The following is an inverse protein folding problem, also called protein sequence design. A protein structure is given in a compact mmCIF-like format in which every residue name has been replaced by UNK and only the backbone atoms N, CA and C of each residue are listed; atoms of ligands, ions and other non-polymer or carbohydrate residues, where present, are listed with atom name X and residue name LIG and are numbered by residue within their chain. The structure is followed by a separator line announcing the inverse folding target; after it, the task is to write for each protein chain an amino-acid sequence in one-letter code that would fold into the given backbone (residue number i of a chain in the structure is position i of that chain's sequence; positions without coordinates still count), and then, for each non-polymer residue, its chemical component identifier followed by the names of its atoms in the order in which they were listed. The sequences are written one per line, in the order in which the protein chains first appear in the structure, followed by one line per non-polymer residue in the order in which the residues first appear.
data_IF_597225804295
#
_entry.id   IF_597225804295
#
_cell.length_a   1.000
_cell.length_b   1.000
_cell.length_c   1.000
_cell.angle_alpha   90.00
_cell.angle_beta   90.00
_cell.angle_gamma   90.00
#
_symmetry.space_group_name_H-M   'P 1'
#
loop_
_entity.id
_entity.type
_entity.pdbx_description
1 polymer ?
#
# COMPACT_ATOMS: atom_id res chain seq x y z
N UNK A 1 -15.92 -24.71 -8.82
CA UNK A 1 -15.36 -23.75 -7.75
C UNK A 1 -15.40 -22.33 -8.66
N UNK A 2 -15.86 -21.25 -7.96
CA UNK A 2 -15.68 -20.10 -9.35
C UNK A 2 -14.18 -19.61 -8.88
N UNK A 3 -13.94 -19.56 -10.29
CA UNK A 3 -12.30 -18.89 -10.61
C UNK A 3 -11.68 -18.02 -9.85
N UNK A 4 -10.72 -17.92 -8.66
CA UNK A 4 -9.84 -16.52 -8.37
C UNK A 4 -9.25 -16.05 -9.90
N UNK A 5 -9.89 -15.35 -10.46
CA UNK A 5 -8.96 -14.88 -11.27
C UNK A 5 -8.44 -13.64 -10.49
N UNK A 6 -7.20 -13.22 -10.42
CA UNK A 6 -6.19 -12.22 -10.15
C UNK A 6 -7.16 -10.64 -10.67
N UNK A 7 -7.38 -10.62 -8.66
CA UNK A 7 -7.99 -9.36 -8.52
C UNK A 7 -7.03 -7.84 -8.77
N UNK A 8 -6.84 -7.69 -10.16
CA UNK A 8 -6.27 -6.52 -10.51
C UNK A 8 -6.64 -6.15 -11.98
N UNK A 9 -7.76 -6.38 -12.54
CA UNK A 9 -8.28 -5.62 -13.88
C UNK A 9 -9.70 -5.43 -14.18
N UNK A 10 -10.60 -5.66 -13.19
CA UNK A 10 -12.18 -5.06 -13.45
C UNK A 10 -13.03 -4.01 -12.23
N UNK A 11 -12.42 -2.98 -12.36
CA UNK A 11 -12.34 -1.79 -11.59
C UNK A 11 -13.43 -0.55 -12.85
N UNK A 12 -13.84 -1.27 -13.90
CA UNK A 12 -14.91 -0.63 -14.28
C UNK A 12 -15.69 -1.64 -15.48
N UNK A 13 -16.85 -1.16 -15.01
CA UNK A 13 -18.20 -1.75 -15.72
C UNK A 13 -19.72 -0.43 -15.27
N UNK A 14 -20.25 -0.06 -16.35
CA UNK A 14 -20.81 1.08 -16.24
C UNK A 14 -21.77 1.66 -15.58
N UNK A 15 -22.04 2.93 -15.11
CA UNK A 15 -22.97 3.84 -15.13
C UNK A 15 -24.47 3.65 -15.29
N UNK A 16 -25.35 4.08 -13.95
CA UNK A 16 -26.94 4.02 -13.95
C UNK A 16 -26.58 5.87 -13.68
N UNK A 17 -27.01 6.49 -15.00
CA UNK A 17 -27.48 8.23 -14.86
C UNK A 17 -29.13 8.13 -13.95
N UNK A 18 -28.85 8.60 -13.02
CA UNK A 18 -29.65 9.76 -12.39
C UNK A 18 -29.86 10.85 -12.16
N UNK A 19 -30.75 11.61 -12.91
CA UNK A 19 -30.93 12.81 -13.44
C UNK A 19 -31.09 13.86 -12.29
N UNK A 20 -30.37 14.92 -11.60
CA UNK A 20 -31.08 15.34 -10.38
C UNK A 20 -31.67 17.23 -11.06
N UNK A 21 -32.56 17.57 -11.26
CA UNK A 21 -32.70 18.78 -11.71
C UNK A 21 -32.38 20.32 -10.69
N UNK A 22 -32.46 21.30 -10.94
CA UNK A 22 -31.76 22.38 -10.33
C UNK A 22 -32.97 23.03 -9.93
N UNK A 23 -32.63 23.47 -8.15
CA UNK A 23 -33.56 24.28 -7.38
C UNK A 23 -32.60 25.73 -7.05
N UNK A 24 -33.06 26.95 -7.46
CA UNK A 24 -32.54 28.19 -7.21
C UNK A 24 -32.99 28.72 -5.56
N UNK A 25 -32.09 29.16 -4.78
CA UNK A 25 -32.63 29.65 -3.16
C UNK A 25 -31.36 30.62 -2.91
N UNK A 26 -31.87 31.59 -3.73
CA UNK A 26 -31.48 32.83 -2.99
C UNK A 26 -30.07 33.47 -1.81
N UNK A 27 -29.26 34.65 -2.21
CA UNK A 27 -28.82 35.53 -1.27
C UNK A 27 -29.42 35.72 -0.21
N UNK A 28 -28.81 35.46 1.17
CA UNK A 28 -28.52 36.46 2.14
C UNK A 28 -26.90 36.90 2.84
N UNK A 29 -26.82 38.21 2.48
CA UNK A 29 -25.44 38.73 3.12
C UNK A 29 -25.91 38.63 4.97
N UNK A 30 -24.58 39.02 5.99
CA UNK A 30 -24.30 39.38 7.20
C UNK A 30 -22.76 39.14 7.63
N UNK A 31 -22.35 39.88 7.94
CA UNK A 31 -21.06 40.02 7.92
C UNK A 31 -20.73 40.30 9.77
N UNK A 32 -19.50 39.01 9.72
CA UNK A 32 -18.57 39.42 11.33
C UNK A 32 -18.87 38.31 12.35
N UNK A 33 -17.63 37.68 12.45
CA UNK A 33 -17.69 36.75 13.37
C UNK A 33 -18.19 35.11 13.98
N UNK A 34 -17.33 34.10 14.08
CA UNK A 34 -17.37 32.85 14.34
C UNK A 34 -18.25 32.03 13.74
N UNK A 35 -18.93 32.33 13.08
CA UNK A 35 -20.21 31.93 12.46
C UNK A 35 -20.32 30.74 11.25
N UNK A 36 -19.43 29.96 11.36
CA UNK A 36 -18.85 29.05 9.73
C UNK A 36 -18.70 27.61 10.44
N UNK A 37 -18.40 27.46 11.66
CA UNK A 37 -18.30 26.02 12.30
C UNK A 37 -19.78 25.24 12.47
N UNK A 38 -19.72 24.61 12.49
CA UNK A 38 -20.78 23.82 12.63
C UNK A 38 -20.42 22.20 13.76
N UNK A 39 -20.57 22.29 15.28
CA UNK A 39 -20.58 21.16 15.63
C UNK A 39 -22.16 20.32 16.31
N UNK A 40 -22.05 18.89 15.95
CA UNK A 40 -22.62 18.23 16.53
C UNK A 40 -22.40 17.02 17.77
N UNK A 41 -22.76 17.03 18.72
CA UNK A 41 -22.43 16.37 20.13
C UNK A 41 -20.69 17.13 20.62
N UNK A 42 -20.69 18.15 20.46
CA UNK A 42 -19.15 18.68 20.65
C UNK A 42 -18.09 18.38 19.38
N UNK A 43 -18.41 17.76 18.27
CA UNK A 43 -17.30 17.18 17.29
C UNK A 43 -18.02 18.50 16.21
N UNK A 44 -16.98 18.88 15.29
CA UNK A 44 -16.62 19.25 14.47
C UNK A 44 -16.82 18.48 13.50
N UNK A 45 -18.13 19.25 12.70
CA UNK A 45 -18.70 18.31 11.55
C UNK A 45 -18.50 18.73 10.10
N UNK A 46 -18.45 20.50 10.30
CA UNK A 46 -18.49 21.06 9.08
C UNK A 46 -18.08 22.27 9.57
N UNK A 47 -17.45 23.33 8.19
CA UNK A 47 -16.95 24.49 8.01
C UNK A 47 -16.92 24.90 6.68
N UNK A 48 -16.81 26.81 6.84
CA UNK A 48 -16.30 27.26 5.74
C UNK A 48 -14.70 26.73 5.79
N UNK A 49 -13.82 26.96 4.67
CA UNK A 49 -12.32 26.76 4.91
C UNK A 49 -11.74 28.01 5.44
N UNK A 50 -11.99 29.18 5.85
CA UNK A 50 -11.46 30.26 6.74
C UNK A 50 -11.72 29.98 7.69
N UNK A 51 -12.99 29.41 8.18
CA UNK A 51 -13.17 29.38 9.63
C UNK A 51 -12.65 28.16 10.30
N UNK A 52 -12.32 26.89 9.48
CA UNK A 52 -11.83 25.71 9.69
C UNK A 52 -10.19 26.47 9.62
N UNK A 53 -9.33 26.82 9.01
CA UNK A 53 -8.33 27.93 8.90
C UNK A 53 -7.78 28.49 10.06
N UNK A 54 -8.91 29.03 10.52
CA UNK A 54 -8.78 30.25 12.43
C UNK A 54 -9.09 28.97 13.22
N UNK A 55 -9.45 27.90 13.15
CA UNK A 55 -9.69 27.48 13.85
C UNK A 55 -7.98 26.01 14.08
N UNK A 56 -7.58 25.90 13.56
CA UNK A 56 -6.50 25.52 13.13
C UNK A 56 -5.20 26.71 14.37
N UNK A 57 -5.36 27.81 14.26
CA UNK A 57 -4.36 28.92 14.68
C UNK A 57 -4.57 28.80 16.05
N UNK A 58 -3.38 28.27 17.24
CA UNK A 58 -4.24 28.73 19.01
C UNK A 58 -4.07 30.41 19.24
N UNK A 59 -5.28 30.12 20.00
CA UNK A 59 -5.64 31.62 20.89
C UNK A 59 -5.44 31.57 22.14
N UNK A 60 -5.70 32.78 23.03
CA UNK A 60 -5.72 32.77 24.50
C UNK A 60 -6.38 31.94 25.08
N UNK A 61 -7.88 31.44 24.42
CA UNK A 61 -8.71 30.62 25.48
C UNK A 61 -8.58 29.49 24.34
N UNK A 62 -7.88 28.81 23.44
CA UNK A 62 -8.12 27.70 22.86
C UNK A 62 -6.95 27.22 22.04
N UNK A 63 -6.64 26.25 22.06
CA UNK A 63 -6.01 25.03 21.41
C UNK A 63 -6.67 24.25 20.96
N UNK A 64 -5.80 24.16 19.38
CA UNK A 64 -6.35 23.21 18.73
C UNK A 64 -5.65 21.62 18.91
N UNK A 65 -6.21 20.46 18.99
CA UNK A 65 -6.51 19.18 19.54
C UNK A 65 -5.82 18.71 18.57
N UNK A 66 -4.83 17.56 18.56
CA UNK A 66 -4.10 17.23 18.28
C UNK A 66 -4.38 16.25 16.65
N UNK A 67 -5.66 15.67 17.10
CA UNK A 67 -6.59 14.59 16.16
C UNK A 67 -7.15 16.10 14.96
N UNK A 68 -7.49 17.01 15.62
CA UNK A 68 -8.32 18.11 14.92
C UNK A 68 -6.37 18.62 13.77
N UNK A 69 -5.95 18.75 14.03
CA UNK A 69 -4.43 19.60 13.93
C UNK A 69 -3.99 18.41 12.80
N UNK A 70 -4.23 16.94 12.97
CA UNK A 70 -3.96 16.15 12.02
C UNK A 70 -5.00 16.09 10.84
N UNK A 71 -5.98 15.66 11.16
CA UNK A 71 -7.22 15.59 10.56
C UNK A 71 -7.27 16.96 9.32
N UNK A 72 -7.08 17.91 9.84
CA UNK A 72 -7.03 19.61 9.19
C UNK A 72 -5.85 19.39 7.65
N UNK A 73 -4.51 19.31 8.74
CA UNK A 73 -3.23 19.32 7.54
C UNK A 73 -2.99 17.91 6.62
N UNK A 74 -3.92 16.53 6.88
CA UNK A 74 -3.54 15.98 5.95
C UNK A 74 -5.16 16.32 5.07
N UNK A 75 -6.18 16.58 5.61
CA UNK A 75 -7.52 17.13 4.21
C UNK A 75 -7.10 18.07 3.40
N UNK A 76 -7.03 19.32 4.41
CA UNK A 76 -6.34 20.71 3.31
C UNK A 76 -5.60 20.40 2.19
N UNK A 77 -4.67 19.73 1.69
CA UNK A 77 -4.49 19.64 0.31
C UNK A 77 -5.40 19.15 -0.78
N UNK A 78 -6.54 18.42 -0.47
CA UNK A 78 -7.78 18.92 -1.63
C UNK A 78 -8.33 20.01 -1.25
N UNK A 79 -8.14 20.73 -0.69
CA UNK A 79 -8.43 22.22 -1.08
C UNK A 79 -8.03 23.22 -1.27
N UNK A 80 -6.42 23.28 -0.95
CA UNK A 80 -5.46 24.10 -0.82
C UNK A 80 -4.25 23.51 -1.22
N UNK A 81 -3.25 24.50 -1.57
CA UNK A 81 -1.63 23.57 -1.53
C UNK A 81 -1.24 24.34 -0.26
N UNK A 82 -0.23 23.35 -0.06
CA UNK A 82 0.63 23.74 1.87
C UNK A 82 0.78 25.09 1.90
N UNK A 83 1.35 25.70 0.80
CA UNK A 83 2.69 26.82 0.78
C UNK A 83 1.53 28.02 0.90
N UNK A 84 0.08 27.88 0.02
CA UNK A 84 -0.87 28.88 0.51
C UNK A 84 -1.59 28.45 1.68
N UNK A 85 -1.81 27.21 2.76
CA UNK A 85 -2.29 27.26 3.87
C UNK A 85 -0.76 27.94 4.84
N UNK A 86 -0.02 27.39 4.40
CA UNK A 86 1.31 27.98 5.69
C UNK A 86 0.92 29.72 5.43
N UNK A 87 1.36 30.47 4.28
CA UNK A 87 0.90 31.62 4.07
C UNK A 87 -0.64 32.73 5.11
N UNK A 88 -1.26 31.43 5.08
CA UNK A 88 -2.61 31.76 5.16
C UNK A 88 -2.91 31.73 6.50
N UNK A 89 -2.39 31.00 7.49
CA UNK A 89 -2.26 30.57 8.81
C UNK A 89 -1.08 31.54 9.43
N UNK A 90 -0.31 31.80 8.46
CA UNK A 90 0.91 32.78 9.18
C UNK A 90 0.03 34.11 9.15
N UNK A 91 -0.63 34.40 8.63
CA UNK A 91 -1.26 35.71 8.03
C UNK A 91 -2.42 36.10 9.59
N UNK A 92 -3.01 35.07 9.68
CA UNK A 92 -4.29 34.84 10.76
C UNK A 92 -3.40 34.97 12.11
N UNK A 93 -2.65 34.24 12.29
CA UNK A 93 -1.65 34.67 13.57
C UNK A 93 -1.20 35.93 13.65
N UNK A 94 -0.49 36.60 12.53
CA UNK A 94 -0.03 38.04 12.86
C UNK A 94 -1.45 38.91 13.17
N UNK A 95 -2.43 38.80 12.57
CA UNK A 95 -3.46 39.48 12.60
C UNK A 95 -4.29 39.69 14.19
N UNK A 96 -4.10 38.17 14.29
CA UNK A 96 -4.32 37.89 16.28
C UNK A 96 -3.52 38.81 16.82
N UNK A 97 -2.34 38.46 16.67
CA UNK A 97 -1.24 39.12 17.63
C UNK A 97 -1.14 40.62 17.31
N UNK A 98 -1.55 41.26 16.42
CA UNK A 98 -1.91 43.28 16.63
C UNK A 98 -3.18 43.55 17.22
N UNK A 99 -3.70 42.17 17.19
CA UNK A 99 -5.11 42.69 18.39
C UNK A 99 -4.78 42.87 19.98
N UNK A 100 -3.97 41.89 20.50
CA UNK A 100 -3.09 41.92 21.53
C UNK A 100 -2.04 42.21 22.22
N UNK A 101 -1.99 43.45 23.57
CA UNK A 101 -1.14 44.07 23.67
C UNK A 101 -0.10 42.72 24.26
N UNK A 102 1.31 43.38 24.32
CA UNK A 102 2.03 42.13 23.90
C UNK A 102 2.80 41.68 25.58
N UNK A 103 2.75 40.45 25.62
CA UNK A 103 4.04 39.86 26.41
C UNK A 103 3.43 38.82 27.83
N UNK A 104 2.54 37.43 27.59
CA UNK A 104 2.38 36.65 28.33
C UNK A 104 3.06 35.50 28.05
N UNK A 105 3.34 34.73 29.38
CA UNK A 105 3.71 32.92 29.21
C UNK A 105 2.96 32.08 28.63
N UNK A 106 2.34 32.60 27.97
CA UNK A 106 1.12 32.28 27.35
C UNK A 106 1.52 32.45 25.74
N UNK A 107 1.58 33.04 25.44
CA UNK A 107 2.01 33.87 24.40
C UNK A 107 3.33 32.92 23.68
N UNK A 108 4.32 32.41 24.24
CA UNK A 108 5.22 31.89 23.96
C UNK A 108 5.14 29.75 23.46
N UNK A 109 4.44 29.46 24.49
CA UNK A 109 3.43 28.30 24.52
C UNK A 109 2.70 28.40 23.24
N UNK A 110 1.42 29.39 22.66
CA UNK A 110 0.97 29.47 21.59
C UNK A 110 2.15 29.54 20.35
N UNK A 111 3.02 30.47 20.44
CA UNK A 111 4.57 30.45 19.66
C UNK A 111 5.04 29.12 19.25
N UNK A 112 5.30 28.18 20.32
CA UNK A 112 5.81 26.98 20.08
C UNK A 112 5.18 25.74 19.36
N UNK A 113 3.61 25.75 19.85
CA UNK A 113 2.14 24.99 18.84
C UNK A 113 2.26 25.57 17.30
N UNK A 114 2.38 26.69 17.53
CA UNK A 114 2.29 27.30 15.79
C UNK A 114 3.57 26.96 15.18
N UNK A 115 5.02 26.89 15.62
CA UNK A 115 5.96 26.49 15.05
C UNK A 115 6.05 25.34 14.85
N UNK A 116 5.46 24.38 15.66
CA UNK A 116 5.31 22.82 15.55
C UNK A 116 4.11 22.38 14.30
N UNK A 117 2.98 23.48 14.18
CA UNK A 117 2.18 23.56 13.07
C UNK A 117 3.01 24.06 11.63
N UNK A 118 3.68 24.97 11.83
CA UNK A 118 4.41 25.34 10.59
C UNK A 118 5.39 24.14 10.17
N UNK A 119 6.24 23.62 11.02
CA UNK A 119 7.01 22.74 10.75
C UNK A 119 6.60 21.31 10.19
N UNK A 120 5.31 21.05 10.83
CA UNK A 120 4.26 20.03 10.02
C UNK A 120 3.51 20.11 8.89
N UNK A 121 3.51 21.68 8.31
CA UNK A 121 3.05 21.81 7.09
C UNK A 121 4.36 22.03 6.43
N UNK A 122 5.60 22.70 6.41
CA UNK A 122 6.99 22.12 5.91
C UNK A 122 7.20 20.86 5.76
N UNK A 123 7.33 19.46 6.69
CA UNK A 123 8.03 18.22 6.50
C UNK A 123 6.54 17.89 5.30
N UNK A 124 5.12 18.06 5.22
CA UNK A 124 3.94 18.55 4.24
C UNK A 124 4.42 18.52 3.44
N UNK A 125 5.92 19.15 3.20
CA UNK A 125 5.25 19.82 2.29
C UNK A 125 7.16 19.74 1.05
N UNK A 126 8.09 18.96 2.03
CA UNK A 126 9.52 18.71 2.24
C UNK A 126 9.94 17.92 0.68
N UNK A 127 9.00 17.08 0.41
CA UNK A 127 8.71 16.69 -1.07
C UNK A 127 8.95 17.45 -2.18
N UNK A 128 8.58 18.46 -1.97
CA UNK A 128 8.75 19.12 -3.73
C UNK A 128 10.17 19.97 -3.24
N UNK A 129 10.57 20.12 -2.56
CA UNK A 129 11.91 20.87 -2.34
C UNK A 129 12.98 20.01 -1.93
N UNK A 130 13.23 19.54 -0.81
CA UNK A 130 14.23 18.55 -0.52
C UNK A 130 14.58 17.48 -1.09
N UNK A 131 13.31 16.69 -1.72
CA UNK A 131 13.86 15.90 -2.88
C UNK A 131 13.69 16.34 -4.20
N UNK A 132 13.20 17.05 -4.43
CA UNK A 132 14.19 17.50 -5.77
C UNK A 132 15.65 18.19 -5.51
N UNK A 133 15.96 18.23 -4.73
CA UNK A 133 17.58 18.62 -4.50
C UNK A 133 18.35 17.40 -4.39
N UNK A 134 17.61 16.06 -3.29
CA UNK A 134 18.39 15.25 -3.23
C UNK A 134 18.37 14.27 -4.54
N UNK A 135 16.71 14.02 -5.23
CA UNK A 135 16.65 13.77 -6.41
C UNK A 135 17.91 14.32 -7.87
N UNK A 136 18.06 15.87 -7.37
CA UNK A 136 18.94 16.23 -8.19
C UNK A 136 20.54 15.57 -8.20
N UNK A 137 20.88 15.70 -6.75
CA UNK A 137 22.02 15.53 -6.29
C UNK A 137 22.18 13.96 -6.23
N UNK A 138 21.26 13.35 -6.06
CA UNK A 138 20.82 11.63 -6.14
C UNK A 138 21.70 11.07 -8.28
N UNK A 139 20.27 11.96 -8.82
CA UNK A 139 20.80 12.07 -10.25
C UNK A 139 22.40 12.43 -10.76
N UNK A 140 22.67 13.41 -10.31
CA UNK A 140 24.07 13.81 -10.72
C UNK A 140 24.76 12.72 -10.08
N UNK A 141 25.23 12.15 -8.89
CA UNK A 141 25.97 11.19 -8.49
C UNK A 141 25.65 10.55 -9.09
N UNK A 142 24.70 9.73 -9.56
CA UNK A 142 24.12 8.39 -10.06
C UNK A 142 24.82 8.78 -11.94
N UNK A 143 24.58 9.80 -12.49
CA UNK A 143 25.06 10.44 -13.88
C UNK A 143 26.56 10.22 -13.68
N UNK A 144 27.12 10.45 -12.30
CA UNK A 144 28.77 10.50 -12.38
C UNK A 144 29.18 9.03 -12.45
N UNK A 145 28.36 8.70 -11.64
CA UNK A 145 28.88 6.78 -11.37
C UNK A 145 28.73 6.16 -13.00
N UNK A 146 26.93 6.65 -13.30
CA UNK A 146 27.30 5.95 -14.78
C UNK A 146 28.32 6.65 -16.00
N UNK A 147 28.60 7.33 -15.71
CA UNK A 147 29.69 7.98 -16.65
C UNK A 147 30.73 7.04 -16.16
N UNK A 148 31.38 6.59 -14.85
CA UNK A 148 32.06 5.93 -14.20
C UNK A 148 32.37 4.68 -15.01
N UNK A 149 30.82 4.36 -14.62
CA UNK A 149 30.32 2.97 -15.53
C UNK A 149 30.71 3.18 -16.62
N UNK A 150 30.51 4.11 -17.63
CA UNK A 150 31.03 4.08 -18.90
C UNK A 150 31.84 4.09 -19.71
N UNK A 151 32.61 4.72 -18.68
CA UNK A 151 34.34 4.72 -18.63
C UNK A 151 34.88 3.17 -17.92
N UNK A 152 34.17 2.32 -17.49
CA UNK A 152 34.68 1.32 -17.32
C UNK A 152 34.47 0.06 -18.27
N UNK A 153 33.41 0.63 -18.98
CA UNK A 153 32.63 -0.31 -19.92
C UNK A 153 33.34 -0.24 -21.24
N UNK A 154 34.26 1.08 -21.66
CA UNK A 154 34.80 1.50 -22.89
C UNK A 154 36.71 0.63 -22.46
N UNK A 155 36.97 0.77 -20.87
CA UNK A 155 37.96 -0.09 -20.79
C UNK A 155 37.86 -1.30 -21.19
N UNK A 156 36.57 -2.21 -20.43
CA UNK A 156 36.10 -3.29 -20.73
C UNK A 156 36.44 -3.44 -22.59
N UNK A 157 35.56 -2.94 -23.56
CA UNK A 157 35.35 -3.07 -24.36
C UNK A 157 37.10 -3.02 -25.49
N UNK A 158 37.33 -2.05 -24.86
CA UNK A 158 38.75 -2.10 -25.29
C UNK A 158 39.87 -3.43 -25.04
N UNK A 159 39.55 -4.05 -24.36
CA UNK A 159 40.20 -5.16 -22.95
C UNK A 159 39.20 -7.00 -24.17
N UNK A 160 38.43 -6.80 -24.87
CA UNK A 160 37.52 -7.59 -25.27
C UNK A 160 37.62 -8.01 -27.12
N UNK A 161 38.65 -8.74 -27.39
CA UNK A 161 38.85 -9.52 -28.66
C UNK A 161 37.02 -9.86 -29.19
N UNK A 162 37.07 -9.52 -30.66
CA UNK A 162 35.82 -9.51 -31.18
C UNK A 162 35.37 -10.72 -31.27
N UNK A 163 33.98 -11.03 -30.61
CA UNK A 163 33.29 -12.92 -30.99
C UNK A 163 32.16 -12.49 -31.75
N UNK A 164 32.15 -13.09 -33.00
CA UNK A 164 31.76 -12.85 -34.31
C UNK A 164 29.92 -13.85 -33.65
N UNK A 165 28.94 -12.81 -34.21
CA UNK A 165 27.56 -12.78 -33.80
C UNK A 165 27.13 -14.28 -34.47
N UNK A 166 26.34 -15.46 -34.13
CA UNK A 166 25.08 -16.02 -34.54
C UNK A 166 24.81 -17.16 -33.58
N UNK A 167 23.41 -17.12 -33.11
CA UNK A 167 22.51 -18.03 -32.77
C UNK A 167 22.53 -18.18 -31.10
N UNK A 168 21.77 -19.78 -30.81
CA UNK A 168 20.40 -19.59 -30.75
C UNK A 168 19.48 -19.85 -29.71
N UNK A 169 18.17 -19.24 -29.56
CA UNK A 169 17.17 -19.20 -28.31
C UNK A 169 17.01 -20.32 -28.56
N UNK A 170 17.73 -21.61 -27.21
CA UNK A 170 16.72 -22.80 -26.54
C UNK A 170 17.52 -22.71 -25.64
N UNK A 171 16.98 -23.18 -24.24
CA UNK A 171 17.27 -23.51 -23.21
C UNK A 171 18.20 -22.57 -22.08
N UNK A 172 17.26 -21.80 -21.45
CA UNK A 172 18.16 -21.57 -19.96
C UNK A 172 16.97 -22.32 -19.05
N UNK A 173 17.52 -23.94 -19.21
CA UNK A 173 16.89 -24.32 -18.03
C UNK A 173 17.67 -23.73 -16.57
N UNK A 174 17.04 -23.14 -15.65
CA UNK A 174 18.04 -22.26 -14.21
C UNK A 174 18.64 -23.06 -14.05
N UNK A 175 19.92 -22.42 -14.30
CA UNK A 175 21.15 -23.11 -13.14
C UNK A 175 20.99 -23.64 -12.46
N UNK A 176 21.81 -25.21 -12.13
CA UNK A 176 21.54 -26.41 -11.66
C UNK A 176 21.67 -26.15 -9.88
N UNK A 177 21.82 -25.36 -9.82
CA UNK A 177 22.24 -24.99 -8.02
C UNK A 177 21.70 -23.68 -7.73
N UNK A 178 20.43 -23.47 -7.74
CA UNK A 178 20.13 -21.98 -6.91
C UNK A 178 18.88 -23.09 -6.28
N UNK A 179 19.48 -23.30 -4.86
CA UNK A 179 18.42 -23.71 -4.06
C UNK A 179 17.03 -23.13 -4.04
N UNK A 180 16.51 -23.65 -3.58
CA UNK A 180 14.95 -24.12 -3.06
C UNK A 180 14.49 -23.04 -1.61
N UNK A 181 13.21 -22.80 -1.61
CA UNK A 181 13.44 -21.98 -0.54
C UNK A 181 13.41 -22.76 0.96
N UNK A 182 12.97 -24.41 0.64
CA UNK A 182 12.94 -25.45 1.78
C UNK A 182 14.60 -25.37 2.19
N UNK A 183 15.71 -25.47 1.22
CA UNK A 183 17.05 -25.58 1.35
C UNK A 183 17.65 -24.18 1.21
N UNK A 184 17.23 -23.20 1.60
CA UNK A 184 17.20 -22.12 2.27
C UNK A 184 16.67 -21.98 3.63
N UNK A 185 15.55 -21.97 3.89
CA UNK A 185 14.98 -21.95 5.39
C UNK A 185 14.10 -23.21 5.55
N UNK A 186 13.96 -23.71 6.27
CA UNK A 186 12.93 -24.93 6.17
C UNK A 186 12.17 -24.76 7.44
N UNK A 187 12.26 -23.63 8.23
CA UNK A 187 11.36 -23.66 10.35
C UNK A 187 10.43 -22.42 9.06
N UNK A 188 8.94 -22.55 8.93
CA UNK A 188 7.85 -21.72 8.63
C UNK A 188 7.69 -20.63 9.85
N UNK A 189 8.31 -20.62 11.48
CA UNK A 189 8.15 -19.60 11.70
C UNK A 189 8.69 -18.38 11.36
N UNK A 190 10.44 -19.23 11.47
CA UNK A 190 11.46 -18.50 11.13
C UNK A 190 11.04 -17.63 9.37
N UNK A 191 10.73 -18.53 8.76
CA UNK A 191 10.44 -17.04 7.47
C UNK A 191 9.22 -16.24 7.36
N UNK A 192 8.25 -16.79 8.07
CA UNK A 192 7.01 -15.69 8.59
C UNK A 192 7.71 -14.24 9.13
N UNK A 193 8.83 -14.59 10.10
CA UNK A 193 9.18 -13.33 10.60
C UNK A 193 10.18 -12.81 9.51
N UNK A 194 10.90 -13.60 8.87
CA UNK A 194 11.46 -12.77 7.72
C UNK A 194 10.44 -11.76 6.79
N UNK A 195 9.20 -12.60 6.64
CA UNK A 195 8.59 -11.82 5.62
C UNK A 195 8.13 -10.76 6.28
N UNK A 196 7.70 -10.73 7.80
CA UNK A 196 7.32 -9.67 8.88
C UNK A 196 8.23 -8.57 8.49
N UNK A 197 9.67 -8.90 8.81
CA UNK A 197 11.05 -8.04 8.16
C UNK A 197 10.40 -6.91 7.23
N UNK A 198 10.41 -7.36 6.31
CA UNK A 198 10.29 -7.27 4.92
C UNK A 198 9.04 -6.10 4.35
N UNK A 199 7.70 -6.77 4.82
CA UNK A 199 6.70 -5.62 5.36
C UNK A 199 6.65 -4.63 5.63
N UNK A 200 7.73 -4.87 7.32
CA UNK A 200 7.40 -3.37 8.18
C UNK A 200 8.07 -2.60 7.02
N UNK A 201 9.30 -3.25 6.81
CA UNK A 201 10.31 -2.05 6.06
C UNK A 201 9.57 -1.40 4.80
N UNK A 202 8.47 -2.49 4.15
CA UNK A 202 8.15 -1.86 2.72
C UNK A 202 6.84 -0.33 3.24
N UNK A 203 6.23 -0.66 4.50
CA UNK A 203 5.07 -0.66 5.17
C UNK A 203 5.26 0.96 5.56
N UNK A 204 6.67 1.27 6.37
CA UNK A 204 7.30 2.03 6.96
C UNK A 204 7.19 3.52 6.12
N UNK A 205 7.83 2.92 4.69
CA UNK A 205 8.09 3.81 3.69
C UNK A 205 6.67 4.70 2.93
N UNK A 206 5.57 4.14 3.84
CA UNK A 206 3.87 4.67 3.16
C UNK A 206 3.70 5.87 4.40
N UNK A 207 3.63 6.65 3.34
CA UNK A 207 2.87 8.32 4.68
C UNK A 207 1.72 8.35 4.32
N UNK A 208 1.22 9.53 5.28
CA UNK A 208 -0.44 9.45 5.61
C UNK A 208 -0.78 10.09 4.07
N UNK A 209 0.46 11.35 3.46
CA UNK A 209 0.02 11.88 2.16
C UNK A 209 -0.27 10.82 1.24
N UNK A 210 0.80 9.72 1.21
CA UNK A 210 0.38 9.07 0.04
C UNK A 210 -0.88 8.37 -0.20
N UNK A 211 -1.67 7.99 1.23
CA UNK A 211 -3.23 7.50 1.53
C UNK A 211 -4.10 8.71 0.79
N UNK A 212 -3.88 9.81 1.45
CA UNK A 212 -4.42 10.77 0.82
C UNK A 212 -4.99 11.00 -0.58
N UNK A 213 -3.24 10.45 -1.34
CA UNK A 213 -3.81 10.79 -3.25
C UNK A 213 -4.43 10.59 -3.41
N UNK A 214 -4.76 9.06 -2.85
CA UNK A 214 -6.15 8.10 -3.38
C UNK A 214 -7.63 8.64 -3.77
N UNK A 215 -7.95 9.69 -2.53
CA UNK A 215 -8.83 10.74 -2.38
C UNK A 215 -8.69 11.73 -3.51
N UNK A 216 -7.72 12.10 -3.67
CA UNK A 216 -7.69 13.38 -4.83
C UNK A 216 -7.27 12.84 -5.97
N UNK A 217 -6.98 11.54 -6.59
CA UNK A 217 -6.89 11.35 -7.74
C UNK A 217 -8.05 11.17 -8.46
N UNK A 218 -8.94 10.72 -7.20
CA UNK A 218 -10.40 9.92 -8.12
C UNK A 218 -11.29 11.27 -8.48
N UNK A 219 -10.94 12.24 -7.80
CA UNK A 219 -11.62 13.48 -8.17
C UNK A 219 -11.46 14.43 -9.67
N UNK A 220 -9.80 14.16 -10.05
CA UNK A 220 -9.42 14.89 -11.15
C UNK A 220 -9.64 13.83 -12.66
N UNK A 221 -10.50 12.80 -12.35
CA UNK A 221 -11.05 12.09 -13.67
C UNK A 221 -11.92 12.66 -14.24
N UNK A 222 -12.47 13.40 -13.59
CA UNK A 222 -13.79 14.57 -14.26
C UNK A 222 -14.01 15.41 -14.56
N UNK A 223 -12.43 16.34 -14.34
CA UNK A 223 -11.98 17.78 -14.60
C UNK A 223 -10.66 18.17 -15.14
N UNK A 224 -10.58 18.30 -16.43
CA UNK A 224 -9.03 18.89 -16.80
C UNK A 224 -9.14 19.90 -16.19
N UNK A 225 -8.09 19.49 -15.18
CA UNK A 225 -7.16 20.44 -14.41
C UNK A 225 -6.55 20.37 -12.98
N UNK A 226 -5.68 19.64 -13.38
CA UNK A 226 -4.35 19.08 -12.38
C UNK A 226 -3.86 18.14 -12.62
N UNK A 227 -3.36 17.75 -13.35
CA UNK A 227 -2.44 16.80 -13.54
C UNK A 227 -1.58 15.98 -12.71
N UNK A 228 -1.92 15.68 -11.35
CA UNK A 228 -1.12 14.87 -10.69
C UNK A 228 0.09 14.18 -11.31
N UNK A 229 1.06 14.52 -10.85
CA UNK A 229 2.32 13.91 -11.20
C UNK A 229 2.34 12.06 -11.46
N UNK A 230 2.57 11.05 -12.04
CA UNK A 230 2.42 10.16 -11.96
C UNK A 230 3.49 9.82 -11.37
N UNK A 231 4.61 10.35 -10.47
CA UNK A 231 5.75 10.10 -9.94
C UNK A 231 5.06 9.65 -8.27
N UNK A 232 4.10 10.61 -8.11
CA UNK A 232 3.68 10.29 -6.94
C UNK A 232 3.19 8.81 -5.69
N UNK A 233 2.71 8.21 -6.50
CA UNK A 233 2.13 6.59 -6.21
C UNK A 233 3.06 5.30 -5.51
N UNK A 234 4.39 6.05 -5.88
CA UNK A 234 5.59 4.80 -5.94
C UNK A 234 5.42 3.98 -4.57
N UNK A 235 5.61 4.73 -3.58
CA UNK A 235 5.53 3.64 -2.51
C UNK A 235 3.92 2.85 -2.46
N UNK A 236 3.41 3.12 -2.66
CA UNK A 236 1.77 2.28 -2.37
C UNK A 236 2.41 1.11 -3.61
N UNK A 237 2.37 1.45 -5.37
CA UNK A 237 2.62 0.82 -5.94
C UNK A 237 3.82 -0.38 -5.82
N UNK A 238 4.96 0.41 -5.15
CA UNK A 238 5.88 -0.18 -4.59
C UNK A 238 5.34 -1.61 -3.28
N UNK A 239 4.58 -1.46 -2.79
CA UNK A 239 3.64 -2.00 -1.84
C UNK A 239 2.65 -2.80 -2.46
N UNK A 240 2.28 -2.61 -3.23
CA UNK A 240 0.82 -3.83 -3.79
C UNK A 240 2.10 -4.44 -5.07
N UNK A 241 3.06 -4.28 -5.09
CA UNK A 241 3.84 -5.19 -6.06
C UNK A 241 4.55 -6.34 -5.29
N UNK A 242 4.84 -5.59 -3.74
CA UNK A 242 5.17 -6.47 -3.04
C UNK A 242 4.81 -8.16 -2.60
N UNK A 243 3.67 -7.51 -2.56
CA UNK A 243 2.63 -8.15 -2.11
C UNK A 243 1.99 -9.74 -3.76
N UNK A 244 1.85 -9.06 -4.71
CA UNK A 244 1.81 -9.19 -6.32
C UNK A 244 3.43 -10.79 -6.50
N UNK A 245 4.55 -9.93 -5.96
CA UNK A 245 5.48 -11.17 -6.07
C UNK A 245 5.91 -12.10 -5.03
N UNK A 246 5.28 -11.67 -3.89
CA UNK A 246 4.81 -12.43 -2.94
C UNK A 246 4.15 -13.91 -3.65
N UNK A 247 3.18 -13.39 -3.83
CA UNK A 247 2.27 -14.48 -4.84
C UNK A 247 2.70 -15.00 -5.27
N UNK A 248 3.30 -15.04 -6.45
CA UNK A 248 4.00 -15.31 -7.35
C UNK A 248 5.12 -16.20 -7.41
N UNK A 249 6.00 -15.29 -6.24
CA UNK A 249 7.58 -16.89 -5.76
C UNK A 249 6.33 -17.83 -5.18
N UNK A 250 5.42 -17.45 -4.37
CA UNK A 250 4.67 -18.77 -3.72
C UNK A 250 4.52 -19.64 -5.00
N UNK A 251 3.92 -20.06 -5.99
CA UNK A 251 3.48 -20.25 -7.03
C UNK A 251 4.38 -20.90 -7.73
N UNK A 252 5.55 -19.81 -8.01
CA UNK A 252 7.20 -20.61 -8.39
C UNK A 252 7.88 -21.30 -7.71
N UNK A 253 7.70 -21.26 -6.64
CA UNK A 253 8.40 -22.67 -5.71
C UNK A 253 7.84 -23.97 -5.69
N UNK A 254 6.30 -23.50 -5.88
CA UNK A 254 5.33 -25.07 -6.01
C UNK A 254 5.52 -25.31 -7.46
N UNK A 255 5.42 -24.99 -8.18
CA UNK A 255 5.37 -24.75 -9.62
C UNK A 255 6.73 -25.31 -10.03
N UNK A 256 7.89 -25.09 -9.26
CA UNK A 256 9.48 -25.72 -10.23
C UNK A 256 9.34 -26.99 -9.72
N UNK A 257 8.99 -27.72 -8.75
CA UNK A 257 9.32 -28.55 -8.17
C UNK A 257 8.68 -29.41 -8.58
N UNK A 258 9.11 -30.74 -9.50
CA UNK A 258 9.03 -31.57 -10.22
C UNK A 258 8.70 -33.07 -9.87
N UNK A 259 8.94 -33.51 -8.27
CA UNK A 259 8.76 -34.33 -8.05
C UNK A 259 7.80 -34.28 -7.07
N UNK A 260 6.45 -35.08 -7.41
CA UNK A 260 5.41 -34.64 -6.69
C UNK A 260 5.71 -34.40 -5.36
N UNK A 261 6.05 -35.68 -4.56
CA UNK A 261 6.32 -35.60 -3.15
C UNK A 261 6.71 -34.61 -2.45
N UNK A 262 8.09 -33.85 -3.29
CA UNK A 262 8.51 -32.41 -2.43
C UNK A 262 7.96 -31.56 -2.88
N UNK A 263 6.97 -31.08 -3.88
CA UNK A 263 5.61 -30.49 -4.40
C UNK A 263 4.60 -30.59 -3.29
N UNK A 264 4.25 -31.41 -2.72
CA UNK A 264 3.31 -31.48 -1.76
C UNK A 264 3.62 -30.99 -0.46
N UNK A 265 5.07 -31.67 0.12
CA UNK A 265 5.83 -31.09 1.15
C UNK A 265 5.92 -29.44 1.16
N UNK A 266 6.11 -28.44 -0.04
CA UNK A 266 6.04 -27.39 -0.42
C UNK A 266 5.03 -26.07 -0.28
N UNK A 267 3.90 -27.56 -0.82
CA UNK A 267 2.64 -26.65 -0.63
C UNK A 267 2.38 -26.92 1.63
N UNK A 268 2.67 -27.54 1.45
CA UNK A 268 2.19 -27.96 3.40
C UNK A 268 3.45 -26.38 4.05
N UNK A 269 4.57 -26.43 3.73
CA UNK A 269 5.28 -25.79 3.95
C UNK A 269 4.78 -24.03 4.11
N UNK A 270 4.26 -23.74 2.95
CA UNK A 270 3.74 -22.83 2.87
C UNK A 270 2.30 -22.84 3.66
N UNK A 271 1.63 -23.55 4.02
CA UNK A 271 0.42 -23.16 4.68
C UNK A 271 0.60 -23.11 6.28
N UNK A 272 2.05 -23.87 6.79
CA UNK A 272 2.32 -23.51 7.92
C UNK A 272 3.31 -22.31 7.82
N UNK A 273 3.50 -21.74 7.29
CA UNK A 273 4.17 -20.02 7.15
C UNK A 273 2.98 -18.96 6.99
N UNK A 274 1.86 -19.53 6.44
CA UNK A 274 0.82 -18.59 6.36
C UNK A 274 0.26 -18.29 7.30
N UNK A 275 -0.51 -19.62 8.37
CA UNK A 275 -0.61 -19.77 9.51
C UNK A 275 0.68 -18.73 10.69
N UNK A 276 1.43 -19.28 10.09
CA UNK A 276 2.26 -18.17 11.26
C UNK A 276 2.59 -16.66 10.78
N UNK A 277 2.37 -16.46 9.36
CA UNK A 277 2.00 -14.97 9.51
C UNK A 277 0.66 -14.60 9.97
N UNK A 278 -0.71 -15.19 10.15
CA UNK A 278 -1.46 -14.76 11.02
C UNK A 278 -1.55 -14.77 12.38
N UNK A 279 -0.61 -15.66 13.23
CA UNK A 279 -0.36 -15.69 14.26
C UNK A 279 0.53 -14.32 15.11
N UNK A 280 1.53 -13.98 13.64
CA UNK A 280 2.32 -12.91 14.19
C UNK A 280 1.29 -11.77 13.82
N UNK A 281 0.06 -12.14 13.48
CA UNK A 281 -0.73 -10.33 12.56
C UNK A 281 -0.24 -10.04 11.75
N UNK A 282 0.58 -10.71 10.80
CA UNK A 282 0.99 -10.41 9.30
C UNK A 282 -0.06 -10.72 8.40
N UNK A 283 -1.18 -10.33 8.32
CA UNK A 283 -2.12 -10.81 7.37
C UNK A 283 -1.84 -9.93 6.07
N UNK A 284 -0.76 -9.27 5.74
CA UNK A 284 -0.96 -8.89 4.17
C UNK A 284 -0.44 -9.92 3.47
N UNK A 285 0.89 -10.84 4.26
CA UNK A 285 1.76 -11.72 3.95
C UNK A 285 0.98 -13.16 3.77
N UNK A 286 0.47 -13.31 4.63
CA UNK A 286 -0.69 -14.49 4.96
C UNK A 286 -1.44 -14.80 3.42
N UNK A 287 -2.16 -13.31 3.25
CA UNK A 287 -3.06 -13.61 1.84
C UNK A 287 -2.69 -13.42 0.79
N UNK A 288 -1.42 -12.83 0.76
CA UNK A 288 -0.60 -13.05 -0.14
C UNK A 288 0.00 -14.64 -0.61
N UNK A 289 0.39 -14.98 0.20
CA UNK A 289 0.80 -16.71 -0.18
C UNK A 289 -0.43 -17.86 -0.15
N UNK A 290 -1.43 -17.70 0.37
CA UNK A 290 -3.22 -17.94 0.04
C UNK A 290 -3.39 -17.85 -1.44
N UNK A 291 -3.22 -16.37 -1.69
CA UNK A 291 -3.45 -16.19 -3.01
C UNK A 291 -2.73 -16.95 -4.13
N UNK A 292 -1.04 -16.91 -4.09
CA UNK A 292 -0.13 -17.40 -4.60
C UNK A 292 -0.90 -18.90 -5.01
N UNK A 293 -0.90 -19.50 -3.92
CA UNK A 293 -1.21 -21.23 -3.92
C UNK A 293 -3.00 -21.32 -4.45
N UNK A 294 -3.78 -19.95 -4.56
CA UNK A 294 -4.72 -20.72 -5.05
C UNK A 294 -4.91 -19.47 -6.46
N UNK A 295 -3.44 -19.43 -7.31
CA UNK A 295 -3.32 -19.37 -9.00
C UNK A 295 -3.56 -20.06 -9.68
N UNK A 296 -4.82 -19.87 -10.78
CA UNK A 296 -4.49 -21.49 -11.78
C UNK A 296 -4.05 -22.33 -11.83
N UNK A 297 -2.65 -22.09 -12.28
CA UNK A 297 -1.64 -23.29 -12.35
C UNK A 297 -1.03 -24.40 -11.44
N UNK A 298 -1.20 -23.33 -10.28
CA UNK A 298 -0.98 -24.01 -8.90
C UNK A 298 -2.49 -25.08 -8.30
N UNK A 299 -3.80 -24.03 -8.50
CA UNK A 299 -4.87 -24.90 -8.00
C UNK A 299 -5.42 -26.12 -8.77
N UNK A 300 -4.60 -26.44 -10.28
CA UNK A 300 -4.84 -27.31 -10.67
C UNK A 300 -4.61 -28.55 -11.17
N UNK A 301 -3.41 -28.72 -10.16
CA UNK A 301 -2.30 -29.49 -9.82
C UNK A 301 -2.96 -30.66 -8.78
N UNK A 302 -4.33 -31.38 -9.19
CA UNK A 302 -5.03 -31.91 -7.89
C UNK A 302 -4.87 -33.63 -7.71
N UNK A 303 -3.38 -33.47 -8.25
CA UNK A 303 -2.77 -34.93 -7.83
C UNK A 303 -1.96 -35.14 -7.01
N UNK A 304 -1.06 -33.69 -6.91
CA UNK A 304 -0.40 -33.18 -5.91
C UNK A 304 -1.51 -32.66 -4.56
N UNK A 305 -2.19 -31.85 -4.90
CA UNK A 305 -3.45 -31.57 -3.87
C UNK A 305 -3.92 -33.11 -3.17
N UNK A 306 -4.25 -33.50 -3.30
CA UNK A 306 -5.02 -34.92 -2.79
C UNK A 306 -3.72 -35.91 -1.76
N UNK A 307 -2.63 -35.36 -1.92
CA UNK A 307 -1.45 -35.77 -0.61
C UNK A 307 -1.31 -34.55 0.47
N UNK A 308 -1.56 -33.49 0.16
CA UNK A 308 -1.47 -32.23 1.23
C UNK A 308 -2.82 -32.47 2.23
N UNK A 309 -2.53 -32.47 3.05
CA UNK A 309 -3.50 -32.01 4.15
C UNK A 309 -3.95 -30.61 4.27
N UNK A 310 -5.40 -30.45 3.49
CA UNK A 310 -5.89 -29.17 3.67
C UNK A 310 -6.20 -28.60 4.56
N UNK A 311 -6.85 -29.33 5.79
CA UNK A 311 -7.66 -28.87 6.65
C UNK A 311 -7.07 -27.90 7.31
N UNK A 312 -6.04 -27.72 7.44
CA UNK A 312 -5.01 -26.30 7.89
C UNK A 312 -5.28 -24.97 6.82
N UNK A 313 -5.18 -24.94 5.66
CA UNK A 313 -5.12 -24.25 4.40
C UNK A 313 -7.14 -23.89 4.49
N UNK A 314 -7.91 -24.69 4.52
CA UNK A 314 -9.17 -24.64 4.41
C UNK A 314 -9.48 -23.66 5.43
N UNK A 315 -9.12 -23.38 7.02
CA UNK A 315 -9.33 -22.26 7.85
C UNK A 315 -8.43 -21.36 7.33
N UNK A 316 -7.84 -21.12 6.52
CA UNK A 316 -6.83 -19.68 6.31
C UNK A 316 -7.55 -19.28 5.76
N UNK A 317 -8.14 -20.03 4.42
CA UNK A 317 -8.86 -19.64 3.54
C UNK A 317 -10.77 -18.98 3.82
N UNK A 318 -11.06 -19.69 4.91
CA UNK A 318 -11.90 -19.14 5.76
C UNK A 318 -11.91 -17.81 6.26
N UNK A 319 -10.52 -17.64 6.75
CA UNK A 319 -10.61 -16.36 7.44
C UNK A 319 -10.48 -15.35 6.11
N UNK A 320 -10.04 -15.37 5.17
CA UNK A 320 -9.94 -14.72 4.16
C UNK A 320 -11.15 -14.72 2.99
N UNK A 321 -12.10 -15.37 3.52
CA UNK A 321 -13.35 -15.56 2.39
C UNK A 321 -14.04 -14.41 2.47
N UNK A 322 -14.52 -14.10 1.16
CA UNK A 322 -14.85 -12.58 0.61
C UNK A 322 -16.48 -12.39 1.03
N UNK A 323 -16.69 -13.37 1.68
CA UNK A 323 -18.04 -12.84 2.10
C UNK A 323 -18.58 -12.00 3.12
N UNK A 324 -19.95 -11.06 3.06
CA UNK A 324 -19.76 -9.90 3.92
C UNK A 324 -18.89 -9.10 3.90
N UNK A 325 -18.18 -8.64 3.05
CA UNK A 325 -16.68 -7.61 2.83
C UNK A 325 -15.89 -8.50 3.64
N UNK A 326 -15.04 -9.33 3.91
CA UNK A 326 -14.26 -10.45 4.70
C UNK A 326 -14.50 -10.11 6.19
N UNK A 327 -15.52 -10.25 6.71
CA UNK A 327 -16.03 -9.84 8.08
C UNK A 327 -15.11 -10.96 8.85
N UNK A 328 -14.92 -12.23 8.41
CA UNK A 328 -14.05 -13.00 8.82
C UNK A 328 -12.45 -11.95 9.07
N UNK A 329 -11.78 -11.70 8.43
CA UNK A 329 -10.94 -11.22 8.51
C UNK A 329 -11.02 -10.17 9.30
N UNK A 330 -11.91 -9.27 9.12
CA UNK A 330 -12.36 -8.16 9.81
C UNK A 330 -12.04 -8.29 11.20
N UNK A 331 -12.75 -9.39 11.77
CA UNK A 331 -12.99 -9.78 13.57
C UNK A 331 -11.64 -10.32 13.55
N UNK A 332 -10.83 -10.84 12.93
CA UNK A 332 -8.90 -11.31 13.25
C UNK A 332 -8.53 -10.29 13.09
N UNK A 333 -8.54 -8.82 12.31
CA UNK A 333 -7.82 -7.92 12.64
C UNK A 333 -8.06 -7.23 13.72
N UNK A 334 -9.39 -6.81 13.93
CA UNK A 334 -9.56 -6.11 14.84
C UNK A 334 -9.13 -6.97 16.30
N UNK A 335 -9.52 -8.22 16.57
CA UNK A 335 -8.41 -8.89 17.96
C UNK A 335 -6.93 -8.88 17.87
N UNK A 336 -6.16 -8.88 16.58
CA UNK A 336 -5.08 -8.52 16.43
C UNK A 336 -4.66 -6.76 17.01
N UNK A 337 -5.95 -5.64 16.22
CA UNK A 337 -5.71 -4.13 16.83
C UNK A 337 -5.60 -4.65 18.24
N UNK A 338 -6.47 -5.05 18.88
CA UNK A 338 -6.58 -5.09 20.37
C UNK A 338 -5.43 -5.68 21.48
N UNK A 339 -5.12 -6.53 20.59
CA UNK A 339 -3.41 -7.22 21.33
C UNK A 339 -2.80 -6.08 20.92
N UNK A 340 -2.39 -5.49 20.11
CA UNK A 340 -1.09 -4.61 19.78
C UNK A 340 -1.72 -3.75 20.55
N UNK A 341 -2.86 -3.21 21.39
CA UNK A 341 -2.92 -2.15 22.06
C UNK A 341 -2.95 -2.39 23.71
N UNK A 342 -3.22 -3.89 23.96
CA UNK A 342 -2.65 -4.22 25.20
C UNK A 342 -1.82 -4.81 25.68
N UNK A 343 -0.50 -4.77 24.39
CA UNK A 343 0.65 -5.50 24.35
C UNK A 343 1.86 -5.06 25.41
N UNK A 344 2.22 -6.62 26.14
CA UNK A 344 3.48 -6.48 27.46
C UNK A 344 4.42 -6.91 26.62
N UNK A 345 4.26 -7.07 25.33
CA UNK A 345 5.61 -7.36 24.78
C UNK A 345 5.68 -6.40 23.36
N UNK A 346 6.81 -6.42 22.47
CA UNK A 346 7.15 -5.80 20.90
C UNK A 346 6.64 -6.80 20.09
N UNK A 347 6.79 -7.80 20.20
CA UNK A 347 5.78 -8.72 19.20
C UNK A 347 4.31 -8.96 19.14
N UNK A 348 3.58 -8.54 20.41
CA UNK A 348 2.40 -8.20 20.38
C UNK A 348 2.01 -7.23 19.71
N UNK A 349 2.90 -6.38 19.49
CA UNK A 349 2.15 -4.89 19.02
C UNK A 349 2.12 -5.05 17.06
N UNK A 350 2.76 -5.93 17.08
CA UNK A 350 2.62 -6.41 15.36
C UNK A 350 0.95 -6.56 14.56
N UNK A 351 0.94 -5.86 14.22
CA UNK A 351 -0.31 -5.47 12.79
C UNK A 351 0.26 -5.42 11.46
N UNK A 352 0.18 -5.82 10.15
CA UNK A 352 -0.29 -5.62 8.82
C UNK A 352 -1.59 -6.18 8.29
N UNK A 353 -2.50 -5.35 8.39
CA UNK A 353 -3.47 -5.30 7.57
C UNK A 353 -2.99 -5.93 6.09
N UNK A 354 -4.34 -6.59 5.57
CA UNK A 354 -4.56 -6.94 4.11
C UNK A 354 -4.84 -5.77 3.40
N UNK A 355 -3.68 -4.86 2.86
CA UNK A 355 -3.49 -3.11 2.54
C UNK A 355 -4.27 -3.23 1.27
N UNK A 356 -4.74 -4.02 0.18
CA UNK A 356 -5.66 -3.68 -0.59
C UNK A 356 -7.24 -3.20 -0.11
N UNK A 357 -7.53 -4.20 0.96
CA UNK A 357 -8.80 -3.95 2.01
C UNK A 357 -8.53 -3.02 2.24
N UNK A 358 -7.54 -2.41 3.14
CA UNK A 358 -7.33 -0.90 4.06
C UNK A 358 -8.02 -0.02 2.85
N UNK A 359 -6.90 0.70 1.44
CA UNK A 359 -7.44 1.17 0.45
C UNK A 359 -8.38 1.11 0.37
N UNK A 360 -8.66 -0.01 -0.26
CA UNK A 360 -10.32 0.06 -0.35
C UNK A 360 -11.59 0.83 0.23
N UNK A 361 -11.36 0.18 1.66
CA UNK A 361 -12.24 1.15 2.49
C UNK A 361 -12.07 2.92 2.67
N UNK A 362 -10.92 3.19 2.43
CA UNK A 362 -10.33 4.76 2.10
C UNK A 362 -11.24 4.85 1.19
N UNK A 363 -11.19 4.41 0.09
CA UNK A 363 -11.55 5.07 -1.67
C UNK A 363 -13.27 4.85 -1.03
N UNK A 364 -13.72 3.85 -0.69
CA UNK A 364 -15.39 3.68 -0.71
C UNK A 364 -15.56 4.55 0.39
N UNK A 365 -14.90 5.10 1.36
CA UNK A 365 -15.19 6.36 2.49
C UNK A 365 -15.09 7.71 1.63
N UNK A 366 -13.99 7.93 0.94
CA UNK A 366 -14.32 9.47 -0.43
C UNK A 366 -15.50 9.26 -1.05
N UNK A 367 -15.49 8.06 -1.73
CA UNK A 367 -16.62 7.64 -2.99
C UNK A 367 -18.52 8.57 -2.10
N UNK A 368 -18.56 7.74 -1.55
CA UNK A 368 -19.67 7.91 -0.45
C UNK A 368 -20.16 9.26 -0.26
N UNK A 369 -19.57 10.16 0.29
CA UNK A 369 -19.55 11.20 0.96
C UNK A 369 -18.99 12.51 0.17
N UNK A 370 -19.51 13.32 -0.32
CA UNK A 370 -18.94 14.80 -0.73
C UNK A 370 -18.56 15.21 0.11
N UNK A 371 -17.11 16.49 -0.58
CA UNK A 371 -15.93 17.29 0.20
C UNK A 371 -16.63 18.28 0.86
N UNK A 372 -17.86 18.71 -0.24
CA UNK A 372 -18.94 19.92 0.32
C UNK A 372 -20.29 19.44 0.60
N UNK A 373 -20.83 20.08 1.77
CA UNK A 373 -22.07 20.45 1.93
C UNK A 373 -22.83 21.26 1.05
N UNK A 374 -24.21 21.06 0.80
CA UNK A 374 -24.97 22.10 -0.06
C UNK A 374 -25.13 22.98 -0.35
N UNK A 375 -24.42 24.04 1.50
CA UNK A 375 -24.21 24.63 2.00
C UNK A 375 -23.35 25.63 1.44
N UNK A 376 -21.96 24.53 0.94
CA UNK A 376 -20.52 25.27 0.37
C UNK A 376 -19.52 24.83 1.55
N UNK A 377 -20.18 24.35 3.41
CA UNK A 377 -19.11 24.08 3.77
C UNK A 377 -18.50 22.83 3.61
N UNK A 378 -16.76 22.34 3.90
CA UNK A 378 -16.43 21.51 3.90
C UNK A 378 -16.83 20.33 4.59
N UNK A 379 -17.64 19.52 4.39
CA UNK A 379 -17.75 17.91 5.11
C UNK A 379 -16.78 17.55 5.72
N UNK A 380 -16.54 18.14 7.10
CA UNK A 380 -15.46 17.85 8.13
C UNK A 380 -15.69 16.33 8.75
N UNK A 381 -16.76 15.73 8.76
CA UNK A 381 -16.99 14.48 9.21
C UNK A 381 -16.34 13.47 8.79
N UNK A 382 -17.04 13.72 6.90
CA UNK A 382 -16.18 12.94 6.12
C UNK A 382 -14.43 12.55 6.26
N UNK A 383 -13.94 13.75 6.66
CA UNK A 383 -12.39 14.02 6.59
C UNK A 383 -11.92 13.39 8.08
N UNK A 384 -12.57 13.58 9.43
CA UNK A 384 -12.20 13.12 10.33
C UNK A 384 -12.37 10.90 10.67
N UNK A 385 -12.98 10.63 9.41
CA UNK A 385 -13.39 8.99 9.12
C UNK A 385 -12.02 8.62 8.24
N UNK A 386 -11.90 9.45 7.19
CA UNK A 386 -10.98 9.00 6.51
C UNK A 386 -9.36 9.36 7.63
N UNK A 387 -9.57 10.63 8.45
CA UNK A 387 -7.95 10.62 8.64
C UNK A 387 -8.01 9.72 9.76
N UNK A 388 -8.95 9.18 10.65
CA UNK A 388 -9.06 8.14 11.61
C UNK A 388 -8.58 6.77 11.00
N UNK A 389 -9.05 6.66 10.06
CA UNK A 389 -8.46 5.08 9.47
C UNK A 389 -6.90 5.09 8.74
N UNK A 390 -6.25 6.56 8.64
CA UNK A 390 -5.04 7.08 8.16
C UNK A 390 -4.16 6.52 9.64
N UNK A 391 -4.70 7.30 10.44
CA UNK A 391 -3.90 7.79 11.78
C UNK A 391 -3.85 6.01 12.58
N UNK A 392 -4.64 5.54 12.71
CA UNK A 392 -4.79 3.84 12.77
C UNK A 392 -4.15 3.20 12.29
N UNK A 393 -3.90 3.36 10.85
CA UNK A 393 -2.73 2.59 9.96
C UNK A 393 -1.25 2.96 10.17
N UNK A 394 -1.15 4.35 10.37
CA UNK A 394 0.37 4.74 10.83
C UNK A 394 0.84 4.39 12.31
N UNK A 395 -0.16 4.21 13.36
CA UNK A 395 0.26 3.29 14.37
C UNK A 395 0.90 2.27 14.33
N UNK A 396 0.98 1.45 13.62
CA UNK A 396 1.06 -0.17 13.06
C UNK A 396 2.07 -0.23 11.94
N UNK A 397 2.69 1.18 11.02
CA UNK A 397 3.66 1.31 10.66
C UNK A 397 4.85 1.60 11.07
N UNK A 398 4.83 2.08 12.48
CA UNK A 398 5.62 2.36 13.25
C UNK A 398 6.05 1.66 14.46
N UNK A 399 6.10 -0.08 14.09
CA UNK A 399 6.22 -0.60 14.89
C UNK A 399 7.76 -1.42 14.44
N UNK A 400 8.71 -1.12 15.51
CA UNK A 400 9.93 -2.20 15.06
C UNK A 400 10.00 -3.74 14.91
N UNK A 401 10.41 -4.49 14.15
CA UNK A 401 10.27 -6.08 14.04
C UNK A 401 11.15 -6.46 15.29
N UNK A 402 10.24 -6.91 16.40
CA UNK A 402 11.05 -7.54 17.22
C UNK A 402 11.96 -9.31 16.87
N UNK A 403 11.98 -9.67 15.57
CA UNK A 403 12.88 -10.82 15.33
C UNK A 403 13.89 -10.51 14.84
N UNK A 404 14.78 -11.57 14.98
CA UNK A 404 16.56 -11.66 14.47
C UNK A 404 16.26 -11.48 13.22
N UNK A 405 16.99 -10.77 12.17
CA UNK A 405 17.19 -10.54 11.07
C UNK A 405 18.25 -11.57 10.27
N UNK A 406 17.51 -12.36 9.29
CA UNK A 406 18.29 -13.14 8.66
C UNK A 406 18.25 -12.40 7.21
N UNK A 407 19.81 -12.62 7.24
CA UNK A 407 20.43 -11.76 5.30
C UNK A 407 19.70 -12.56 4.22
N UNK A 408 20.05 -14.16 4.73
CA UNK A 408 20.27 -15.12 3.57
C UNK A 408 18.86 -15.71 3.12
N UNK A 409 17.93 -15.12 4.02
CA UNK A 409 17.03 -15.56 4.07
C UNK A 409 15.69 -14.86 3.29
N UNK A 410 16.23 -13.43 3.56
CA UNK A 410 15.71 -11.74 3.13
C UNK A 410 16.04 -11.92 1.63
N UNK A 411 17.24 -11.49 1.25
CA UNK A 411 17.92 -11.91 0.12
C UNK A 411 17.25 -13.03 -0.63
N UNK A 412 16.80 -13.92 -0.49
CA UNK A 412 16.44 -15.07 -1.41
C UNK A 412 15.10 -14.54 -1.71
N UNK A 413 14.05 -13.78 -0.65
CA UNK A 413 13.20 -13.52 -0.42
C UNK A 413 12.62 -13.07 -1.94
N UNK A 414 13.75 -11.64 -1.72
CA UNK A 414 13.80 -10.43 -2.52
C UNK A 414 14.33 -10.69 -4.14
N UNK A 415 15.38 -11.48 -3.83
CA UNK A 415 15.64 -11.90 -5.40
C UNK A 415 15.62 -13.06 -6.24
N UNK A 416 14.81 -14.11 -5.78
CA UNK A 416 14.46 -15.38 -6.34
C UNK A 416 13.79 -15.44 -7.68
N UNK A 417 14.22 -15.70 -8.57
CA UNK A 417 13.46 -15.76 -9.70
C UNK A 417 12.22 -16.50 -9.50
N UNK A 418 11.02 -15.17 -10.18
CA UNK A 418 9.52 -15.43 -10.55
C UNK A 418 9.59 -15.71 -11.77
N UNK A 419 8.67 -16.81 -12.01
CA UNK A 419 7.94 -17.56 -12.86
C UNK A 419 6.57 -16.33 -13.54
N UNK A 420 6.63 -16.07 -14.78
CA UNK A 420 5.62 -15.79 -15.79
C UNK A 420 4.56 -16.74 -15.56
N UNK A 421 3.40 -15.55 -15.31
CA UNK A 421 2.20 -16.32 -15.90
C UNK A 421 2.39 -17.42 -16.44
N UNK A 422 2.65 -17.48 -18.06
CA UNK A 422 3.17 -18.05 -19.16
C UNK A 422 4.27 -19.47 -18.37
N UNK A 423 5.17 -19.09 -18.11
CA UNK A 423 6.19 -20.38 -17.14
C UNK A 423 5.59 -20.86 -16.25
N UNK A 424 4.35 -20.80 -15.64
CA UNK A 424 4.17 -21.02 -14.42
C UNK A 424 2.76 -22.22 -14.80
N UNK A 425 2.09 -21.94 -15.83
CA UNK A 425 1.39 -22.78 -16.79
C UNK A 425 2.30 -24.04 -17.41
N UNK A 426 3.26 -23.24 -18.17
CA UNK A 426 4.32 -24.32 -18.45
C UNK A 426 4.97 -25.65 -17.56
N UNK A 427 5.23 -25.31 -16.59
CA UNK A 427 5.45 -25.90 -15.51
C UNK A 427 4.75 -26.76 -14.57
N UNK A 428 3.66 -26.08 -14.35
CA UNK A 428 1.99 -26.77 -14.08
C UNK A 428 2.15 -27.82 -14.97
N UNK A 429 1.39 -28.15 -16.21
CA UNK A 429 1.38 -28.71 -17.07
C UNK A 429 2.19 -29.76 -17.35
N UNK A 430 3.97 -29.70 -17.29
CA UNK A 430 4.74 -30.62 -17.19
C UNK A 430 4.83 -31.83 -16.10
N UNK A 431 4.56 -30.80 -14.68
CA UNK A 431 4.37 -31.38 -13.45
C UNK A 431 3.13 -32.23 -13.51
N UNK A 432 2.00 -31.99 -14.03
CA UNK A 432 0.50 -32.64 -14.16
C UNK A 432 -0.07 -32.39 -15.55
N UNK A 433 -0.11 -33.46 -16.43
CA UNK A 433 -0.49 -32.81 -17.62
C UNK A 433 -2.07 -32.76 -17.65
N UNK A 434 -2.59 -31.86 -18.71
CA UNK A 434 -4.05 -31.64 -18.83
C UNK A 434 -5.28 -33.03 -18.58
N UNK A 435 -6.19 -32.43 -17.79
CA UNK A 435 -7.04 -33.63 -17.63
C UNK A 435 -8.36 -33.52 -17.91
N UNK A 436 -8.33 -32.21 -18.85
CA UNK A 436 -9.95 -31.90 -19.43
C UNK A 436 -9.68 -31.55 -20.77
N UNK A 437 -10.78 -31.43 -21.80
CA UNK A 437 -10.68 -30.74 -22.75
C UNK A 437 -10.24 -29.21 -23.05
N UNK A 438 -10.57 -28.46 -22.22
CA UNK A 438 -10.13 -27.09 -21.92
C UNK A 438 -8.65 -27.18 -21.80
N UNK A 439 -8.34 -27.73 -20.73
CA UNK A 439 -6.29 -27.87 -20.44
C UNK A 439 -6.04 -28.30 -21.79
N UNK A 440 -6.43 -29.24 -22.11
CA UNK A 440 -5.59 -29.90 -23.60
C UNK A 440 -5.36 -28.40 -24.48
N UNK A 441 -6.64 -27.98 -24.89
CA UNK A 441 -6.58 -27.24 -25.56
C UNK A 441 -5.68 -25.61 -25.72
N UNK A 442 -5.87 -25.19 -23.75
CA UNK A 442 -5.25 -23.78 -23.17
C UNK A 442 -3.53 -24.25 -23.61
N UNK A 443 -3.26 -25.99 -23.23
CA UNK A 443 -1.88 -26.39 -23.11
C UNK A 443 -1.18 -26.32 -24.75
N UNK A 444 -2.20 -26.85 -25.52
CA UNK A 444 -1.94 -26.59 -27.45
C UNK A 444 -1.30 -25.05 -27.71
N UNK A 445 -2.35 -23.98 -27.35
CA UNK A 445 -1.76 -22.96 -27.65
C UNK A 445 -1.13 -22.48 -26.87
N UNK A 446 -0.82 -22.65 -25.87
CA UNK A 446 0.49 -22.57 -25.22
C UNK A 446 1.46 -22.75 -25.72
N UNK A 447 1.68 -24.02 -26.04
CA UNK A 447 2.89 -24.49 -26.86
C UNK A 447 3.15 -24.19 -28.10
N UNK A 448 2.12 -23.49 -29.20
CA UNK A 448 2.04 -23.03 -29.91
C UNK A 448 2.49 -21.78 -30.00
N UNK A 449 2.18 -21.37 -28.59
CA UNK A 449 2.82 -19.10 -28.66
C UNK A 449 4.55 -19.77 -28.47
N UNK A 450 4.75 -20.99 -27.56
CA UNK A 450 6.35 -20.70 -27.47
C UNK A 450 7.08 -21.81 -28.81
N UNK A 451 6.28 -22.44 -29.34
CA UNK A 451 7.06 -22.39 -30.74
C UNK A 451 7.18 -21.39 -31.84
N UNK A 452 6.44 -20.66 -31.60
CA UNK A 452 6.18 -19.25 -32.47
C UNK A 452 7.41 -18.07 -32.15
N UNK A 453 7.58 -18.08 -30.71
CA UNK A 453 8.76 -17.45 -30.29
C UNK A 453 9.95 -17.86 -30.20
N UNK A 454 10.54 -19.22 -30.65
CA UNK A 454 11.58 -19.94 -30.99
C UNK A 454 11.94 -19.57 -32.22
#
# INVERSE_FOLDING_TARGET
MPQTSIICSSVLGPSCSGQVPPGMGERGGGAGGSGDLIFQDGRLISGSLEALMEHLVPTVDYYPDRTYIFTFLLSSRVFMPPHDLLARVGQIYLEQRQQLEAGSEKDEKAMAELKAITHRIMQCDEENGTVKKAIAQLTQSLLLSLAARSQLQELREKLRSPAVDKGPILKAKPPASQKDILGVCCDPLVLAQQLTHIELERVSSIHPQDLMQIVSHTDSRDKHRCRGDPTKTYSLEAYDNWFNCLSMLVATEVCRVVKKKQRTRMLEFFIDVARECFNIGNFNSMMAIISGMNLSPVARLKKTWSKVKTAKFDVLEHHMDPSSNFCNYRTALQGATQRSQMANSSREKIVIPVFNLFVKDIYFLHKIHTNHLPNGHINFKKFWEISRQIHEFMTWTRVECPFEKDKKIQNYLLTAPIYSEEALFIASFESEGPENHMEKDSWKTLRTTLLNRA
#
